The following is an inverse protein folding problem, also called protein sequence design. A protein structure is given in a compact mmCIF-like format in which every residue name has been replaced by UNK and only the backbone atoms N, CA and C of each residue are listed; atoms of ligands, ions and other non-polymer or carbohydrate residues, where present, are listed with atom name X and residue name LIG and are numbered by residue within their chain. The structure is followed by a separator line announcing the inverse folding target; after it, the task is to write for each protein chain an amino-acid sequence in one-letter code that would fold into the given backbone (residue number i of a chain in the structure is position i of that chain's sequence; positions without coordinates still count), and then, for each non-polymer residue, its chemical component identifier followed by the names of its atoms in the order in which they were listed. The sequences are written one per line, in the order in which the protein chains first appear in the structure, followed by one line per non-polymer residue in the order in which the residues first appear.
data_IF_156358850600
#
_entry.id   IF_156358850600
#
_cell.length_a   1.000
_cell.length_b   1.000
_cell.length_c   1.000
_cell.angle_alpha   90.00
_cell.angle_beta   90.00
_cell.angle_gamma   90.00
#
_symmetry.space_group_name_H-M   'P 1'
#
loop_
_entity.id
_entity.type
_entity.pdbx_description
1 polymer ?
#
# COMPACT_ATOMS: atom_id res chain seq x y z
N UNK A 1 -50.25 -12.16 -9.90
CA UNK A 1 -49.30 -12.37 -9.65
C UNK A 1 -49.23 -11.44 -7.71
N UNK A 2 -49.68 -11.86 -6.79
CA UNK A 2 -49.47 -11.56 -5.77
C UNK A 2 -48.05 -11.35 -4.81
N UNK A 3 -47.07 -10.80 -5.33
CA UNK A 3 -45.64 -10.14 -4.43
C UNK A 3 -46.03 -9.84 -3.28
N UNK A 4 -45.28 -10.79 -1.95
CA UNK A 4 -45.52 -10.05 -0.75
C UNK A 4 -44.77 -8.59 -0.24
N UNK A 5 -45.93 -8.06 0.22
CA UNK A 5 -45.32 -6.25 0.45
C UNK A 5 -43.62 -6.65 1.57
N UNK A 6 -42.97 -6.10 1.13
CA UNK A 6 -41.66 -6.16 1.83
C UNK A 6 -41.14 -4.54 2.35
N UNK A 7 -41.82 -4.16 2.73
CA UNK A 7 -41.07 -2.34 3.57
C UNK A 7 -39.50 -2.34 3.76
N UNK A 8 -38.85 -1.42 3.02
CA UNK A 8 -37.86 -1.49 3.45
C UNK A 8 -37.27 0.07 3.64
N UNK A 9 -37.08 0.52 4.78
CA UNK A 9 -36.60 2.04 5.16
C UNK A 9 -35.92 2.90 4.15
N UNK A 10 -36.33 3.73 3.75
CA UNK A 10 -35.07 4.52 2.85
C UNK A 10 -33.82 4.54 3.31
N UNK A 11 -33.43 4.53 4.48
CA UNK A 11 -32.03 4.71 5.03
C UNK A 11 -31.57 3.72 4.73
N UNK A 12 -31.97 2.13 4.79
CA UNK A 12 -31.53 1.03 4.17
C UNK A 12 -31.40 0.89 2.48
N UNK A 13 -32.13 1.45 1.92
CA UNK A 13 -32.28 1.87 0.34
C UNK A 13 -30.87 2.13 0.39
N UNK A 14 -30.83 3.55 0.95
CA UNK A 14 -29.59 4.55 0.02
C UNK A 14 -28.20 3.73 0.99
N UNK A 15 -28.10 3.09 1.96
CA UNK A 15 -26.85 2.45 2.51
C UNK A 15 -25.74 1.96 1.33
N UNK A 16 -24.99 2.25 1.20
CA UNK A 16 -23.80 2.00 0.80
C UNK A 16 -23.54 0.64 0.79
N UNK A 17 -23.77 -0.69 -0.08
CA UNK A 17 -23.76 -2.34 0.45
C UNK A 17 -22.10 -2.10 -0.23
N UNK A 18 -21.10 -1.08 -0.57
CA UNK A 18 -20.03 -1.24 -1.22
C UNK A 18 -19.06 -3.03 -0.13
N UNK A 19 -19.11 -3.93 -1.48
CA UNK A 19 -18.37 -4.90 -0.96
C UNK A 19 -16.91 -4.87 -0.98
N UNK A 20 -16.50 -4.34 -1.88
CA UNK A 20 -15.08 -4.16 -2.58
C UNK A 20 -14.06 -2.95 -1.52
N UNK A 21 -13.06 -3.29 -0.83
CA UNK A 21 -12.00 -2.29 -0.54
C UNK A 21 -12.65 -0.95 -1.17
N UNK A 22 -12.17 0.05 -0.41
CA UNK A 22 -11.71 2.16 -0.78
C UNK A 22 -10.33 1.83 -1.40
N UNK A 23 -9.73 2.55 -2.74
CA UNK A 23 -8.54 2.15 -2.37
C UNK A 23 -8.05 2.97 -1.65
N UNK A 24 -8.58 4.11 -0.54
CA UNK A 24 -8.02 4.13 1.17
C UNK A 24 -7.47 2.99 1.77
N UNK A 25 -8.94 2.31 1.76
CA UNK A 25 -8.75 0.68 2.45
C UNK A 25 -7.26 -0.26 1.99
N UNK A 26 -7.39 -0.09 0.56
CA UNK A 26 -6.65 -1.00 -0.43
C UNK A 26 -4.92 -0.72 0.12
N UNK A 27 -4.43 0.85 -0.01
CA UNK A 27 -3.24 1.49 0.51
C UNK A 27 -3.01 1.57 2.07
N UNK A 28 -4.08 1.36 2.90
CA UNK A 28 -3.96 1.21 4.42
C UNK A 28 -2.50 0.01 4.36
N UNK A 29 -1.88 0.54 5.64
CA UNK A 29 -1.09 -0.35 5.99
C UNK A 29 -1.61 -1.00 7.02
N UNK A 30 -1.58 -2.28 7.39
CA UNK A 30 -2.38 -2.79 8.53
C UNK A 30 -1.33 -3.07 9.78
N UNK A 31 -1.50 -3.16 11.56
CA UNK A 31 -0.66 -3.37 11.72
C UNK A 31 0.68 -4.42 11.73
N UNK A 32 0.09 -5.63 11.16
CA UNK A 32 1.07 -6.61 11.08
C UNK A 32 2.10 -6.68 10.41
N UNK A 33 1.36 -6.02 9.05
CA UNK A 33 2.72 -5.61 8.21
C UNK A 33 3.60 -4.34 7.96
N UNK A 34 3.09 -3.32 9.22
CA UNK A 34 4.21 -1.82 10.24
C UNK A 34 5.28 -3.15 11.14
N UNK A 35 4.60 -3.84 11.66
CA UNK A 35 5.64 -5.07 12.50
C UNK A 35 6.37 -5.37 11.31
N UNK A 36 6.20 -6.40 10.73
CA UNK A 36 7.28 -6.85 9.88
C UNK A 36 7.97 -6.22 9.05
N UNK A 37 7.26 -4.94 8.31
CA UNK A 37 8.14 -4.11 7.97
C UNK A 37 9.41 -3.22 9.00
N UNK A 38 9.02 -3.00 10.25
CA UNK A 38 10.22 -2.66 11.42
C UNK A 38 11.31 -3.63 11.40
N UNK A 39 10.86 -5.16 11.21
CA UNK A 39 11.84 -5.93 11.34
C UNK A 39 12.85 -6.07 10.52
N UNK A 40 12.21 -6.43 9.22
CA UNK A 40 12.81 -6.10 8.27
C UNK A 40 14.00 -5.09 8.09
N UNK A 41 13.72 -3.91 8.19
CA UNK A 41 14.68 -2.74 8.22
C UNK A 41 15.44 -2.59 9.34
N UNK A 42 15.33 -3.35 10.77
CA UNK A 42 16.28 -3.36 11.88
C UNK A 42 16.12 -1.26 12.57
N UNK A 43 14.70 -0.95 11.74
CA UNK A 43 14.97 0.78 12.11
C UNK A 43 15.85 1.78 11.16
N UNK A 44 16.31 0.70 10.28
CA UNK A 44 17.64 1.72 9.42
C UNK A 44 16.60 2.05 8.19
N UNK A 45 17.12 2.67 7.56
CA UNK A 45 16.43 3.31 5.87
C UNK A 45 17.05 2.46 5.17
N UNK A 46 16.07 1.99 4.29
CA UNK A 46 16.14 0.59 3.29
C UNK A 46 16.85 1.66 1.76
N UNK A 47 17.15 2.64 2.09
CA UNK A 47 17.56 3.64 0.67
C UNK A 47 19.00 3.78 0.97
N UNK A 48 19.21 4.59 1.92
CA UNK A 48 20.69 4.70 2.24
C UNK A 48 21.35 4.70 3.23
N UNK A 49 20.88 3.01 4.14
CA UNK A 49 21.18 2.42 5.00
C UNK A 49 22.00 3.14 5.97
N UNK A 50 22.25 4.81 6.31
CA UNK A 50 22.60 4.82 7.43
C UNK A 50 21.71 6.12 8.74
N UNK A 51 20.39 6.10 8.08
CA UNK A 51 19.40 7.23 8.59
C UNK A 51 18.22 6.19 9.30
N UNK A 52 17.98 6.83 10.44
CA UNK A 52 16.64 6.03 10.82
C UNK A 52 15.41 5.99 10.11
N UNK A 53 14.90 4.91 9.94
CA UNK A 53 13.58 4.80 9.20
C UNK A 53 12.27 5.53 10.20
N UNK A 54 12.14 6.29 9.08
CA UNK A 54 10.53 7.49 10.01
C UNK A 54 9.16 6.77 9.04
N UNK A 55 9.85 6.76 7.81
CA UNK A 55 8.55 6.84 7.03
C UNK A 55 8.14 5.60 6.21
N UNK A 56 7.00 5.34 6.27
CA UNK A 56 6.39 4.28 5.04
C UNK A 56 5.84 4.59 3.72
N UNK A 57 7.18 4.25 3.24
CA UNK A 57 6.72 4.58 1.75
C UNK A 57 5.98 3.72 1.14
N UNK A 58 5.36 3.70 0.25
CA UNK A 58 4.80 2.90 -0.58
C UNK A 58 5.25 3.07 -1.79
N UNK A 59 5.84 1.92 -2.40
CA UNK A 59 6.62 1.83 -3.69
C UNK A 59 5.83 1.58 -5.17
N UNK A 60 4.53 0.98 -4.80
CA UNK A 60 3.35 0.92 -5.68
C UNK A 60 2.17 2.56 -5.07
N UNK A 61 2.11 3.38 -5.71
CA UNK A 61 1.15 4.39 -5.35
C UNK A 61 -0.14 3.90 -5.15
N UNK A 62 -0.81 4.32 -3.51
CA UNK A 62 -1.63 3.73 -3.19
C UNK A 62 -3.42 3.51 -4.38
N UNK A 63 -3.47 4.40 -5.42
CA UNK A 63 -4.31 4.72 -6.23
C UNK A 63 -4.22 3.54 -7.19
N UNK A 64 -3.05 3.03 -7.14
CA UNK A 64 -2.64 1.55 -8.46
C UNK A 64 -2.39 0.52 -7.90
N UNK A 65 -2.59 0.31 -6.70
CA UNK A 65 -2.66 -1.25 -5.82
C UNK A 65 -4.01 -1.64 -6.26
N UNK A 66 -3.55 -3.10 -7.09
CA UNK A 66 -4.81 -4.08 -6.90
C UNK A 66 -5.11 -5.34 -5.93
N UNK A 67 -4.83 -5.16 -4.76
CA UNK A 67 -4.45 -5.96 -3.58
C UNK A 67 -4.10 -4.84 -2.25
N UNK A 68 -4.66 -4.84 -1.69
CA UNK A 68 -4.44 -5.15 -0.04
C UNK A 68 -2.82 -4.96 0.00
N UNK A 69 -2.28 -3.99 0.67
CA UNK A 69 -1.11 -3.37 1.11
C UNK A 69 -0.57 -4.47 1.74
N UNK A 70 0.96 -4.95 0.86
CA UNK A 70 1.76 -6.00 1.50
C UNK A 70 3.13 -5.40 1.88
N UNK A 71 3.72 -6.66 2.50
CA UNK A 71 5.49 -5.88 3.18
C UNK A 71 6.15 -5.41 1.76
N UNK A 72 5.91 -6.59 0.65
CA UNK A 72 6.68 -6.09 -0.71
C UNK A 72 6.04 -4.77 -1.42
N UNK A 73 5.00 -3.89 -0.75
CA UNK A 73 4.98 -2.80 -1.49
C UNK A 73 5.23 -1.29 -0.79
N UNK A 74 5.87 -1.83 0.17
CA UNK A 74 6.48 -0.51 0.74
C UNK A 74 7.95 -0.64 1.77
N UNK A 75 8.68 0.14 1.56
CA UNK A 75 10.29 0.84 1.72
C UNK A 75 9.79 1.42 3.41
N UNK A 76 10.94 1.03 4.18
CA UNK A 76 11.07 1.40 5.21
C UNK A 76 12.09 3.31 4.99
N UNK A 77 12.03 4.16 5.09
CA UNK A 77 12.71 5.16 5.30
C UNK A 77 12.91 6.52 5.59
N UNK A 78 13.92 6.72 5.56
CA UNK A 78 14.02 8.40 6.08
C UNK A 78 13.23 9.41 5.77
N UNK A 79 13.45 10.52 6.08
CA UNK A 79 12.36 11.39 5.41
C UNK A 79 12.48 12.28 3.88
N UNK A 80 14.71 12.20 3.92
CA UNK A 80 15.09 12.52 2.82
C UNK A 80 14.78 11.58 1.86
N UNK A 81 15.52 10.83 2.07
CA UNK A 81 14.92 9.06 1.08
C UNK A 81 13.91 9.45 0.50
N UNK A 82 12.30 9.19 1.62
CA UNK A 82 11.30 9.13 0.88
C UNK A 82 10.82 10.45 0.22
N UNK A 83 11.40 11.55 0.79
CA UNK A 83 11.13 12.85 -0.75
C UNK A 83 11.55 13.21 -1.67
N UNK A 84 12.93 12.20 -1.74
CA UNK A 84 13.84 12.34 -2.90
C UNK A 84 12.85 11.15 -3.55
N UNK A 85 12.36 9.87 -3.49
CA UNK A 85 11.81 8.91 -4.44
C UNK A 85 10.38 9.69 -4.83
N UNK A 86 9.90 10.28 -4.14
CA UNK A 86 8.13 10.93 -4.42
C UNK A 86 8.13 12.13 -5.16
N UNK A 87 9.30 13.20 -5.12
CA UNK A 87 9.36 14.43 -5.88
C UNK A 87 10.37 14.82 -6.41
N UNK A 88 11.22 13.46 -7.22
CA UNK A 88 12.50 14.08 -7.97
C UNK A 88 11.94 12.97 -9.00
N UNK A 89 12.57 13.85 -10.35
CA UNK A 89 12.19 12.10 -11.19
C UNK A 89 13.20 10.94 -11.51
N UNK A 90 14.53 11.00 -10.70
CA UNK A 90 15.12 10.22 -10.43
C UNK A 90 14.25 9.35 -9.50
N UNK A 91 14.32 9.99 -8.37
CA UNK A 91 13.90 9.05 -7.15
C UNK A 91 12.38 8.38 -7.81
N UNK A 92 11.73 8.50 -8.53
CA UNK A 92 10.13 8.37 -9.44
C UNK A 92 10.85 6.95 -10.65
N UNK A 93 11.89 7.37 -11.04
CA UNK A 93 12.75 6.01 -11.77
C UNK A 93 13.09 5.09 -11.14
N UNK A 94 13.79 5.30 -9.73
CA UNK A 94 14.52 4.15 -8.82
C UNK A 94 13.37 3.49 -8.32
N UNK A 95 12.04 3.67 -7.61
CA UNK A 95 11.06 3.49 -7.12
C UNK A 95 10.76 2.31 -8.29
N UNK A 96 10.57 2.61 -9.50
CA UNK A 96 10.09 1.96 -10.72
C UNK A 96 10.73 0.80 -10.68
N UNK A 97 11.68 1.26 -10.87
CA UNK A 97 12.90 0.15 -10.98
C UNK A 97 12.77 -0.78 -10.23
N UNK A 98 13.16 -0.09 -8.61
CA UNK A 98 12.50 -1.52 -7.40
C UNK A 98 11.29 -1.96 -7.48
N UNK A 99 10.29 -1.09 -7.84
CA UNK A 99 8.90 -2.24 -7.99
C UNK A 99 9.08 -3.31 -9.27
N UNK A 100 9.71 -3.33 -10.37
CA UNK A 100 10.07 -4.37 -11.23
C UNK A 100 10.99 -5.52 -11.33
N UNK A 101 11.94 -5.07 -10.46
CA UNK A 101 12.82 -6.20 -9.20
C UNK A 101 12.12 -6.87 -8.55
N UNK A 102 11.41 -6.30 -7.34
CA UNK A 102 10.66 -6.88 -6.50
C UNK A 102 9.41 -7.98 -7.42
N UNK A 103 9.18 -6.98 -8.60
CA UNK A 103 7.92 -8.11 -9.07
C UNK A 103 9.06 -9.44 -9.87
N UNK A 104 9.94 -8.82 -10.91
CA UNK A 104 10.69 -10.17 -10.91
C UNK A 104 11.41 -11.52 -10.48
N UNK A 105 12.16 -11.08 -9.53
CA UNK A 105 12.17 -11.94 -8.10
C UNK A 105 10.74 -12.70 -7.58
N UNK A 106 9.39 -11.92 -7.40
CA UNK A 106 8.89 -13.16 -6.73
C UNK A 106 8.17 -13.87 -8.05
N UNK A 107 7.99 -13.45 -9.26
CA UNK A 107 7.61 -14.11 -10.37
C UNK A 107 8.80 -15.74 -10.57
N UNK A 108 10.05 -15.22 -10.17
CA UNK A 108 10.84 -16.79 -10.29
C UNK A 108 11.07 -17.38 -8.70
N UNK A 109 10.37 -17.17 -7.98
CA UNK A 109 10.30 -17.97 -6.70
C UNK A 109 8.27 -18.57 -6.49
N UNK A 110 7.71 -18.21 -7.55
CA UNK A 110 6.18 -19.05 -7.68
C UNK A 110 5.92 -19.97 -8.99
#
# INVERSE_FOLDING_TARGET
MNLPFRPYPKSEQVKSKRVKFTQKQMGEISPSVDAKLKERSHGICECCGAADAIDRAHITSRGKLTHKTKLTDLLHLCRECHAFLDRTPEGKRLKRMTKACIESVIKDLT
#
